data_IF_228815303141
#
_entry.id   IF_228815303141
#
_cell.length_a   1.000
_cell.length_b   1.000
_cell.length_c   1.000
_cell.angle_alpha   90.00
_cell.angle_beta   90.00
_cell.angle_gamma   90.00
#
_symmetry.space_group_name_H-M   'P 1'
#
loop_
_entity.id
_entity.type
_entity.pdbx_description
1 polymer ?
#
# COMPACT_ATOMS: atom_id res chain seq x y z
N UNK A 1 -8.97 11.58 -5.72
CA UNK A 1 -7.96 10.32 -5.87
C UNK A 1 -7.45 10.54 -4.60
N UNK A 2 -7.75 10.11 -2.97
CA UNK A 2 -6.79 9.95 -2.18
C UNK A 2 -5.52 8.94 -2.11
N UNK A 3 -4.69 10.09 -1.41
CA UNK A 3 -3.15 9.97 -1.29
C UNK A 3 -2.71 9.14 0.13
N UNK A 4 -3.48 9.66 0.94
CA UNK A 4 -3.51 8.74 2.11
C UNK A 4 -3.03 9.66 3.38
N UNK A 5 -2.90 11.08 3.08
CA UNK A 5 -2.12 12.10 3.82
C UNK A 5 -2.66 12.17 5.23
N UNK A 6 -3.78 11.86 5.45
CA UNK A 6 -4.40 11.98 6.56
C UNK A 6 -4.12 10.99 7.71
N UNK A 7 -3.39 10.07 7.08
CA UNK A 7 -2.39 8.56 8.07
C UNK A 7 -1.11 8.56 7.85
N UNK A 8 -0.30 9.56 7.27
CA UNK A 8 0.50 8.68 6.72
C UNK A 8 1.65 10.53 6.33
N UNK A 9 0.80 11.47 7.02
CA UNK A 9 1.83 12.76 6.62
C UNK A 9 1.80 13.07 5.34
N UNK A 10 2.54 14.19 4.89
CA UNK A 10 2.43 14.79 3.47
C UNK A 10 3.02 13.87 2.64
N UNK A 11 2.89 13.70 1.17
CA UNK A 11 3.53 12.93 0.32
C UNK A 11 5.31 13.66 0.08
N UNK A 12 5.99 12.76 -0.11
CA UNK A 12 7.34 13.39 -0.38
C UNK A 12 6.96 14.35 -1.35
N UNK A 13 8.35 15.44 -1.72
CA UNK A 13 7.64 15.91 -3.65
C UNK A 13 8.38 15.74 -4.65
N UNK A 14 9.18 14.60 -4.35
CA UNK A 14 9.80 13.84 -5.55
C UNK A 14 8.96 12.56 -5.83
N UNK A 15 7.46 12.25 -5.17
CA UNK A 15 6.51 11.44 -5.33
C UNK A 15 5.10 11.52 -5.62
N UNK A 16 4.73 10.82 -6.39
CA UNK A 16 3.09 10.98 -6.92
C UNK A 16 2.68 9.83 -7.14
N UNK A 17 1.03 9.95 -7.27
CA UNK A 17 0.47 9.01 -7.62
C UNK A 17 -0.22 8.82 -8.66
N UNK A 18 -0.53 7.85 -9.42
CA UNK A 18 -1.14 7.83 -10.86
C UNK A 18 -1.74 6.43 -11.11
N UNK A 19 -2.36 6.31 -12.13
CA UNK A 19 -3.49 5.05 -12.68
C UNK A 19 -2.56 4.47 -13.34
N UNK A 20 -2.14 3.13 -12.99
CA UNK A 20 -1.24 2.34 -14.03
C UNK A 20 -2.36 1.27 -14.67
N UNK A 21 -2.91 1.01 -16.20
CA UNK A 21 -3.37 -0.26 -16.38
C UNK A 21 -2.31 -1.25 -16.43
N UNK A 22 -2.36 -2.36 -16.46
CA UNK A 22 -1.62 -4.03 -16.60
C UNK A 22 -3.20 -4.42 -17.60
N UNK A 23 -2.61 -4.40 -19.02
CA UNK A 23 -3.31 -5.46 -20.13
C UNK A 23 -3.29 -6.91 -19.34
N UNK A 24 -2.32 -7.42 -19.28
CA UNK A 24 -2.89 -8.88 -18.99
C UNK A 24 -3.59 -9.66 -17.61
N UNK A 25 -3.23 -8.36 -16.66
CA UNK A 25 -4.20 -8.96 -15.43
C UNK A 25 -5.79 -7.94 -16.02
N UNK A 26 -5.96 -7.16 -17.11
CA UNK A 26 -7.21 -6.48 -17.42
C UNK A 26 -7.50 -5.44 -15.95
N UNK A 27 -6.46 -4.91 -15.28
CA UNK A 27 -6.69 -4.45 -13.68
C UNK A 27 -6.12 -2.98 -13.76
N UNK A 28 -6.92 -2.53 -13.47
CA UNK A 28 -6.04 -0.72 -12.70
C UNK A 28 -5.45 -0.85 -11.38
N UNK A 29 -4.62 0.03 -11.62
CA UNK A 29 -3.54 -0.39 -10.31
C UNK A 29 -3.15 1.51 -10.01
N UNK A 30 -3.75 1.77 -8.93
CA UNK A 30 -2.78 3.15 -8.36
C UNK A 30 -1.63 2.88 -7.74
N UNK A 31 -1.02 3.53 -8.29
CA UNK A 31 1.06 3.20 -8.24
C UNK A 31 1.19 4.16 -7.92
N UNK A 32 2.46 4.62 -6.99
CA UNK A 32 3.62 5.76 -6.83
C UNK A 32 4.74 5.48 -7.13
N UNK A 33 4.82 6.69 -8.29
CA UNK A 33 6.08 6.97 -9.22
C UNK A 33 6.82 8.40 -8.32
N UNK A 34 8.00 8.08 -8.80
CA UNK A 34 9.18 8.48 -8.02
C UNK A 34 9.58 9.55 -9.74
N UNK A 35 8.92 11.30 -9.44
CA UNK A 35 9.01 11.58 -10.52
C UNK A 35 10.60 12.27 -11.33
N UNK A 36 11.49 12.05 -10.36
CA UNK A 36 12.93 12.32 -10.58
C UNK A 36 13.82 11.16 -11.02
N UNK A 37 13.18 9.80 -10.73
CA UNK A 37 14.16 8.84 -11.21
C UNK A 37 13.28 7.58 -12.21
N UNK A 38 11.78 8.37 -12.17
CA UNK A 38 11.15 7.31 -12.95
C UNK A 38 10.67 5.98 -12.72
N UNK A 39 10.95 5.55 -11.05
CA UNK A 39 10.71 4.49 -10.01
C UNK A 39 9.29 4.54 -9.85
N UNK A 40 8.53 3.52 -10.35
CA UNK A 40 6.97 2.46 -10.29
C UNK A 40 7.21 2.11 -8.79
N UNK A 41 6.45 1.75 -8.17
CA UNK A 41 5.96 0.71 -7.37
C UNK A 41 4.28 0.58 -7.13
N UNK A 42 3.96 0.05 -6.30
CA UNK A 42 2.57 -0.12 -5.79
C UNK A 42 2.49 0.29 -4.20
N UNK A 43 3.62 0.28 -3.53
CA UNK A 43 3.68 0.31 -1.94
C UNK A 43 3.82 1.93 -2.25
N UNK A 44 3.53 2.13 -0.44
CA UNK A 44 3.76 3.81 -0.49
C UNK A 44 4.55 4.11 0.33
N UNK A 45 5.54 5.24 -0.61
CA UNK A 45 6.73 5.75 -0.12
C UNK A 45 7.35 5.88 1.48
N UNK A 46 6.12 6.39 1.69
CA UNK A 46 5.77 6.71 3.45
C UNK A 46 6.20 5.76 4.08
N UNK A 47 5.80 4.43 3.73
CA UNK A 47 6.11 3.43 4.16
C UNK A 47 7.68 2.59 4.15
N UNK A 48 8.37 3.25 3.78
CA UNK A 48 9.89 2.69 3.34
C UNK A 48 10.35 2.44 4.70
N UNK A 49 10.25 3.12 5.92
CA UNK A 49 11.06 2.38 7.42
C UNK A 49 9.48 2.04 7.82
N UNK A 50 8.57 1.64 7.55
CA UNK A 50 7.79 1.12 8.71
C UNK A 50 7.73 -0.67 7.86
N UNK A 51 7.76 -1.67 8.48
CA UNK A 51 8.52 -2.91 8.29
C UNK A 51 7.01 -3.27 8.48
N UNK A 52 7.33 -4.31 7.44
CA UNK A 52 5.94 -5.79 7.41
C UNK A 52 5.56 -6.00 8.96
N UNK A 53 4.01 -6.34 8.72
CA UNK A 53 3.92 -7.05 10.14
C UNK A 53 4.14 -8.57 10.32
N UNK A 54 4.48 -8.62 11.45
CA UNK A 54 4.67 -10.20 11.54
C UNK A 54 3.31 -10.98 10.89
N UNK A 55 4.14 -11.91 10.21
CA UNK A 55 3.07 -13.21 9.06
C UNK A 55 2.63 -12.54 7.93
N UNK A 56 3.30 -11.54 7.93
CA UNK A 56 2.63 -11.05 6.36
C UNK A 56 4.04 -10.92 5.23
N UNK A 57 3.51 -11.13 4.01
CA UNK A 57 4.79 -11.31 3.60
C UNK A 57 4.38 -10.35 2.01
N UNK A 58 5.23 -9.89 0.79
CA UNK A 58 5.36 -9.61 -0.50
C UNK A 58 4.94 -11.19 -1.30
N UNK A 59 4.19 -10.69 -2.12
CA UNK A 59 3.92 -11.59 -3.12
C UNK A 59 4.13 -11.12 -4.57
N UNK A 60 4.59 -11.25 -5.51
CA UNK A 60 4.75 -10.65 -6.62
C UNK A 60 3.60 -11.16 -7.39
N UNK A 61 3.41 -10.08 -8.40
CA UNK A 61 2.24 -10.17 -9.22
C UNK A 61 2.57 -10.84 -10.09
N UNK A 62 1.57 -12.30 -10.92
CA UNK A 62 1.66 -13.27 -11.66
C UNK A 62 2.14 -12.18 -13.02
N UNK A 63 1.59 -11.70 -13.16
CA UNK A 63 1.59 -11.04 -14.67
C UNK A 63 1.94 -9.10 -15.03
N UNK A 64 2.57 -8.96 -13.15
CA UNK A 64 3.26 -7.36 -13.44
C UNK A 64 4.44 -7.26 -12.21
N UNK A 65 5.05 -6.79 -12.88
CA UNK A 65 6.61 -6.78 -11.94
C UNK A 65 6.90 -5.55 -11.66
N UNK A 66 6.07 -5.00 -11.20
CA UNK A 66 5.47 -3.43 -10.62
C UNK A 66 4.60 -3.60 -9.34
N UNK A 67 3.94 -4.14 -9.23
CA UNK A 67 2.87 -4.53 -8.65
C UNK A 67 2.89 -6.12 -7.78
N UNK A 68 3.14 -5.62 -6.47
CA UNK A 68 3.03 -6.51 -5.42
C UNK A 68 2.01 -6.52 -4.57
N UNK A 69 1.26 -8.28 -4.08
CA UNK A 69 0.20 -8.24 -3.21
C UNK A 69 1.10 -8.37 -2.03
N UNK A 70 0.35 -8.25 -1.20
CA UNK A 70 0.55 -8.91 0.93
C UNK A 70 -0.23 -10.69 0.62
N UNK A 71 0.55 -11.31 1.62
CA UNK A 71 -0.24 -12.57 1.88
C UNK A 71 0.19 -12.50 3.40
N UNK A 72 -0.47 -13.22 3.77
CA UNK A 72 -0.73 -13.49 5.62
C UNK A 72 -0.48 -14.78 5.49
N UNK A 73 0.11 -15.19 6.29
CA UNK A 73 0.57 -17.02 6.83
C UNK A 73 -0.80 -17.56 8.09
N UNK A 74 -1.26 -16.91 8.50
CA UNK A 74 -1.99 -16.94 10.08
C UNK A 74 -3.00 -17.34 9.39
N UNK A 75 -4.08 -16.75 8.41
CA UNK A 75 -4.88 -16.51 7.49
C UNK A 75 -5.57 -17.78 6.29
N UNK A 76 -4.32 -17.94 6.05
CA UNK A 76 -4.29 -19.10 5.23
C UNK A 76 -3.65 -18.80 3.82
N UNK A 77 -2.65 -18.06 3.65
CA UNK A 77 -1.93 -17.46 3.17
C UNK A 77 -2.63 -16.45 1.72
N UNK A 78 -3.94 -16.31 1.95
CA UNK A 78 -4.50 -15.31 1.36
C UNK A 78 -3.82 -14.40 0.78
N UNK A 79 -3.72 -13.80 -0.57
CA UNK A 79 -3.57 -12.89 -1.34
C UNK A 79 -4.42 -11.45 -1.09
N UNK A 80 -3.90 -10.28 -0.49
CA UNK A 80 -4.65 -9.36 -0.39
C UNK A 80 -4.58 -8.27 -1.35
N UNK A 81 -4.95 -7.35 -1.48
CA UNK A 81 -4.98 -6.16 -2.58
C UNK A 81 -4.58 -5.27 -1.77
N UNK A 82 -4.59 -4.93 -0.58
CA UNK A 82 -4.29 -4.12 1.15
C UNK A 82 -2.53 -4.05 1.24
N UNK A 83 -2.07 -2.85 1.77
CA UNK A 83 -0.94 -2.98 2.51
C UNK A 83 -1.12 -3.45 4.10
N UNK A 84 -0.63 -4.06 4.69
CA UNK A 84 -0.96 -4.38 6.08
C UNK A 84 -0.51 -3.31 6.89
N UNK A 85 0.39 -2.51 6.39
CA UNK A 85 0.65 -1.63 7.16
C UNK A 85 0.03 -0.41 7.38
N UNK A 86 -0.87 -0.13 6.20
CA UNK A 86 -2.71 0.61 6.46
C UNK A 86 -3.31 0.13 6.98
N UNK A 87 -3.13 -0.88 8.01
CA UNK A 87 -4.45 -1.03 8.84
C UNK A 87 -4.59 -0.17 9.96
N UNK A 88 -5.79 -0.65 10.11
CA UNK A 88 -6.31 0.22 11.67
C UNK A 88 -5.34 0.12 12.88
N UNK A 89 -5.02 -1.42 13.14
CA UNK A 89 -3.96 -1.70 13.89
C UNK A 89 -2.24 -1.12 13.99
N UNK A 90 -1.81 -1.40 12.34
CA UNK A 90 -0.77 -0.64 12.44
C UNK A 90 -0.49 1.05 12.44
N UNK A 91 -1.59 1.61 12.13
CA UNK A 91 -2.12 3.10 12.23
C UNK A 91 -1.97 3.59 13.77
N UNK A 92 -2.68 2.91 14.72
CA UNK A 92 -2.72 2.86 15.86
C UNK A 92 -1.68 2.61 16.86
N UNK A 93 -0.05 1.76 16.20
CA UNK A 93 0.60 1.43 16.45
C UNK A 93 2.03 2.75 16.40
N UNK A 94 1.51 3.11 15.00
CA UNK A 94 2.44 4.32 14.62
C UNK A 94 2.06 5.83 15.47
N UNK A 95 0.98 5.64 16.23
CA UNK A 95 0.52 6.66 17.14
C UNK A 95 -0.38 7.85 16.24
N UNK A 96 -1.32 6.84 15.58
CA UNK A 96 -2.71 7.75 15.10
C UNK A 96 -3.51 7.81 15.33
N UNK A 97 -4.20 9.11 15.84
CA UNK A 97 -5.32 9.12 16.47
C UNK A 97 -6.21 8.49 15.30
N UNK A 98 -7.20 7.47 15.63
CA UNK A 98 -8.35 6.96 14.91
C UNK A 98 -9.83 6.57 15.93
N UNK A 99 -10.50 7.21 15.37
CA UNK A 99 -11.61 7.61 16.10
C UNK A 99 -12.92 6.49 16.00
N UNK A 100 -13.63 5.79 16.74
CA UNK A 100 -14.42 4.22 15.90
C UNK A 100 -15.53 5.49 16.44
N UNK A 101 -16.01 4.68 15.18
CA UNK A 101 -17.88 5.32 15.41
C UNK A 101 -18.75 4.02 14.95
N UNK A 102 -20.01 4.42 15.27
CA UNK A 102 -21.45 3.33 15.10
C UNK A 102 -22.40 4.26 14.27
N UNK A 103 -22.63 3.43 13.37
CA UNK A 103 -23.52 3.92 12.46
C UNK A 103 -24.49 3.10 13.18
N UNK A 104 -25.63 4.41 13.27
CA UNK A 104 -27.18 3.66 13.75
C UNK A 104 -27.71 3.00 12.62
#
# INVERSE_FOLDING_TARGET
MMDGAAFLGPMPSDWGRVMRYCPRAYQVYVVSVNDMTGKVRLDHPRLDDIPIPPGWCLVGHPYDNVVNFFSNVDIGKVKVGYDPRMSPEASKERGVDLQDFRLA
#
